data_IF_514370634007
#
_entry.id   IF_514370634007
#
_cell.length_a   1.000
_cell.length_b   1.000
_cell.length_c   1.000
_cell.angle_alpha   90.00
_cell.angle_beta   90.00
_cell.angle_gamma   90.00
#
_symmetry.space_group_name_H-M   'P 1'
#
loop_
_entity.id
_entity.type
_entity.pdbx_description
1 polymer ?
#
# COMPACT_ATOMS: atom_id res chain seq x y z
N UNK A 1 14.67 -13.77 -7.01
CA UNK A 1 14.20 -13.84 -5.73
C UNK A 1 13.91 -12.23 -5.32
N UNK A 2 14.22 -11.19 -6.32
CA UNK A 2 13.82 -9.93 -5.85
C UNK A 2 12.05 -9.62 -6.35
N UNK A 3 12.08 -10.52 -7.23
CA UNK A 3 10.32 -10.52 -7.19
C UNK A 3 9.31 -12.25 -6.90
N UNK A 4 8.17 -11.52 -7.01
CA UNK A 4 7.29 -12.84 -6.91
C UNK A 4 6.84 -14.42 -7.59
N UNK A 5 7.52 -13.50 -8.47
CA UNK A 5 7.65 -14.80 -9.74
C UNK A 5 8.07 -15.72 -9.69
N UNK A 6 9.12 -15.60 -8.43
CA UNK A 6 9.81 -17.18 -7.76
C UNK A 6 8.94 -17.72 -6.81
N UNK A 7 7.82 -17.53 -6.93
CA UNK A 7 6.48 -18.20 -6.45
C UNK A 7 5.24 -18.76 -7.39
N UNK A 8 5.85 -18.25 -8.47
CA UNK A 8 4.36 -18.57 -9.51
C UNK A 8 4.92 -19.59 -10.45
N UNK A 9 6.18 -19.59 -11.20
CA UNK A 9 6.46 -20.24 -12.24
C UNK A 9 8.04 -20.14 -12.81
N UNK A 10 9.13 -20.70 -11.39
CA UNK A 10 10.59 -20.61 -11.59
C UNK A 10 10.77 -21.62 -12.89
N UNK A 11 11.61 -20.55 -13.94
CA UNK A 11 12.51 -21.26 -14.58
C UNK A 11 13.86 -21.83 -14.66
N UNK A 12 14.06 -22.78 -14.75
CA UNK A 12 15.72 -23.35 -14.16
C UNK A 12 16.63 -21.88 -14.64
N UNK A 13 17.70 -21.66 -13.36
CA UNK A 13 18.88 -20.92 -13.85
C UNK A 13 19.69 -21.49 -14.84
N UNK A 14 20.12 -21.10 -15.87
CA UNK A 14 20.95 -21.80 -17.15
C UNK A 14 22.62 -21.50 -16.20
N UNK A 15 23.45 -21.64 -16.90
CA UNK A 15 25.24 -21.29 -17.02
C UNK A 15 25.95 -21.78 -15.97
N UNK A 16 26.96 -20.70 -15.67
CA UNK A 16 28.33 -21.40 -14.95
C UNK A 16 27.82 -21.77 -13.49
N UNK A 17 26.87 -21.15 -12.92
CA UNK A 17 26.71 -21.43 -11.44
C UNK A 17 25.10 -22.13 -11.16
N UNK A 18 24.64 -22.76 -12.51
CA UNK A 18 23.05 -22.67 -12.11
C UNK A 18 22.87 -23.97 -11.36
N UNK A 19 23.62 -25.11 -10.73
CA UNK A 19 23.73 -25.73 -9.92
C UNK A 19 23.45 -25.24 -8.72
N UNK A 20 24.30 -24.13 -8.07
CA UNK A 20 24.33 -24.03 -6.91
C UNK A 20 23.20 -22.70 -6.94
N UNK A 21 22.96 -21.98 -8.23
CA UNK A 21 21.67 -20.70 -8.22
C UNK A 21 20.70 -21.58 -7.45
N UNK A 22 20.41 -22.90 -8.02
CA UNK A 22 19.03 -23.22 -8.09
C UNK A 22 18.72 -23.86 -7.36
N UNK A 23 19.56 -24.31 -6.07
CA UNK A 23 19.58 -24.77 -5.32
C UNK A 23 19.01 -23.83 -4.01
N UNK A 24 19.64 -22.84 -3.76
CA UNK A 24 19.15 -21.47 -3.32
C UNK A 24 18.44 -20.70 -3.55
N UNK A 25 17.27 -21.06 -4.68
CA UNK A 25 16.37 -20.50 -5.10
C UNK A 25 15.51 -21.61 -4.63
N UNK A 26 15.40 -22.86 -4.53
CA UNK A 26 14.87 -24.08 -4.19
C UNK A 26 14.41 -23.75 -2.72
N UNK A 27 15.54 -23.90 -2.32
CA UNK A 27 15.71 -24.04 -0.65
C UNK A 27 15.18 -22.72 0.20
N UNK A 28 15.02 -21.23 -0.85
CA UNK A 28 14.46 -19.99 -0.45
C UNK A 28 12.97 -20.74 -0.68
N UNK A 29 12.44 -20.92 -1.14
CA UNK A 29 11.15 -21.08 -1.81
C UNK A 29 10.37 -22.07 -1.02
N UNK A 30 11.42 -22.97 -0.46
CA UNK A 30 10.36 -23.85 -0.09
C UNK A 30 10.70 -23.39 2.07
N UNK A 31 11.41 -22.73 2.10
CA UNK A 31 11.83 -22.02 3.40
C UNK A 31 10.46 -20.91 3.21
N UNK A 32 10.08 -20.01 2.76
CA UNK A 32 8.88 -19.19 2.47
C UNK A 32 7.28 -20.11 2.24
N UNK A 33 7.71 -20.89 1.76
CA UNK A 33 5.84 -22.04 1.71
C UNK A 33 5.74 -23.04 2.57
N UNK A 34 7.01 -23.32 2.98
CA UNK A 34 6.30 -24.72 4.16
C UNK A 34 7.39 -24.74 5.33
N UNK A 35 8.28 -23.24 5.86
CA UNK A 35 9.66 -23.37 6.71
C UNK A 35 10.12 -23.96 6.53
N UNK A 36 10.77 -24.62 5.97
CA UNK A 36 11.39 -26.40 6.12
C UNK A 36 13.00 -25.04 6.09
N UNK A 37 13.61 -25.67 7.05
CA UNK A 37 15.13 -25.14 7.45
C UNK A 37 15.89 -24.60 6.31
N UNK A 38 16.53 -23.73 6.31
CA UNK A 38 17.42 -22.88 5.09
C UNK A 38 18.67 -23.70 5.71
N UNK A 39 19.80 -24.20 5.40
CA UNK A 39 20.83 -24.51 5.25
C UNK A 39 22.20 -23.53 5.16
N UNK A 40 22.98 -22.98 6.04
CA UNK A 40 23.64 -22.00 6.33
C UNK A 40 25.02 -22.54 5.03
N UNK A 41 24.91 -23.69 4.29
CA UNK A 41 26.02 -24.22 3.49
C UNK A 41 25.42 -24.07 2.47
N UNK A 42 24.25 -24.08 1.74
CA UNK A 42 24.19 -23.30 0.39
C UNK A 42 24.55 -22.07 0.50
N UNK A 43 24.41 -21.31 0.77
CA UNK A 43 24.99 -20.19 0.93
C UNK A 43 26.64 -20.05 0.48
N UNK A 44 27.27 -20.58 1.62
CA UNK A 44 28.88 -21.11 1.59
C UNK A 44 29.59 -21.52 0.13
N UNK A 45 28.78 -22.74 -0.26
CA UNK A 45 28.84 -23.54 -1.78
C UNK A 45 28.98 -22.55 -2.56
N UNK A 46 27.83 -21.73 -3.11
CA UNK A 46 27.81 -20.60 -3.73
C UNK A 46 28.91 -19.49 -3.85
N UNK A 47 28.99 -19.21 -2.26
CA UNK A 47 30.45 -18.26 -2.34
C UNK A 47 32.01 -18.14 -2.97
N UNK A 48 31.78 -19.64 -1.73
CA UNK A 48 33.02 -20.42 -1.84
C UNK A 48 33.43 -20.69 -3.64
N UNK A 49 32.49 -21.10 -4.75
CA UNK A 49 32.16 -21.31 -5.94
C UNK A 49 32.75 -20.37 -6.96
N UNK A 50 32.21 -19.06 -6.35
CA UNK A 50 32.32 -18.09 -6.60
C UNK A 50 33.50 -17.02 -6.72
N UNK A 51 34.06 -17.29 -5.19
CA UNK A 51 35.37 -16.55 -4.75
C UNK A 51 36.86 -17.42 -5.63
N UNK A 52 36.60 -18.78 -5.77
CA UNK A 52 37.17 -19.42 -6.49
C UNK A 52 37.90 -19.15 -8.04
N UNK A 53 36.34 -19.24 -8.79
CA UNK A 53 36.38 -19.12 -10.19
C UNK A 53 35.60 -18.19 -10.72
N UNK A 54 35.16 -17.18 -9.91
CA UNK A 54 34.58 -16.25 -10.49
C UNK A 54 35.34 -14.29 -10.68
N UNK A 55 34.71 -13.71 -11.00
CA UNK A 55 35.53 -12.52 -11.53
C UNK A 55 34.92 -11.30 -10.31
N UNK A 56 35.72 -10.43 -10.17
CA UNK A 56 35.25 -9.16 -9.10
C UNK A 56 34.23 -8.67 -9.39
N UNK A 57 33.74 -8.82 -10.32
CA UNK A 57 31.99 -8.38 -10.44
C UNK A 57 31.11 -9.32 -9.95
N UNK A 58 31.41 -10.77 -10.33
CA UNK A 58 30.54 -12.00 -9.42
C UNK A 58 30.66 -12.32 -8.29
N UNK A 59 31.42 -12.05 -7.73
CA UNK A 59 31.53 -11.73 -6.23
C UNK A 59 31.26 -10.71 -5.69
N UNK A 60 31.16 -9.47 -6.09
CA UNK A 60 30.13 -8.52 -6.07
C UNK A 60 28.60 -8.62 -5.59
N UNK A 61 28.28 -9.29 -6.99
CA UNK A 61 26.59 -9.47 -7.55
C UNK A 61 26.26 -10.67 -6.29
N UNK A 62 27.51 -11.84 -6.36
CA UNK A 62 27.04 -12.82 -5.69
C UNK A 62 26.81 -12.81 -4.20
N UNK A 63 27.76 -11.69 -3.30
CA UNK A 63 27.36 -11.40 -2.25
C UNK A 63 26.28 -10.27 -1.78
N UNK A 64 26.15 -9.59 -3.02
CA UNK A 64 24.62 -9.13 -3.04
C UNK A 64 23.50 -9.61 -2.70
N UNK A 65 23.19 -10.69 -3.89
CA UNK A 65 22.14 -11.43 -3.74
C UNK A 65 21.97 -12.76 -2.71
N UNK A 66 23.29 -12.83 -1.95
CA UNK A 66 22.96 -13.41 -0.92
C UNK A 66 22.88 -12.90 0.82
N UNK A 67 22.79 -11.28 0.72
CA UNK A 67 22.57 -10.44 1.38
C UNK A 67 21.44 -10.37 1.12
N UNK A 68 20.58 -10.24 -0.03
CA UNK A 68 19.12 -10.27 -0.33
C UNK A 68 18.14 -11.07 0.13
N UNK A 69 18.67 -12.34 0.26
CA UNK A 69 18.28 -13.36 0.65
C UNK A 69 18.29 -13.98 1.95
N UNK A 70 18.81 -13.41 2.59
CA UNK A 70 19.04 -13.12 4.12
C UNK A 70 18.58 -12.28 4.53
N UNK A 71 18.28 -11.02 3.93
CA UNK A 71 17.30 -9.52 4.62
C UNK A 71 15.86 -9.84 4.13
N UNK A 72 15.43 -10.69 2.81
CA UNK A 72 14.13 -11.41 2.80
C UNK A 72 13.34 -12.04 3.44
N UNK A 73 14.72 -12.95 4.01
CA UNK A 73 14.02 -14.22 5.57
C UNK A 73 13.56 -13.55 5.87
N UNK A 74 14.62 -12.59 6.80
CA UNK A 74 14.35 -11.90 8.29
C UNK A 74 13.27 -11.49 8.35
N UNK A 75 12.74 -10.51 7.30
CA UNK A 75 11.54 -9.74 6.83
C UNK A 75 10.49 -10.79 6.19
N UNK A 76 10.25 -12.27 6.14
CA UNK A 76 9.68 -13.44 5.66
C UNK A 76 8.09 -13.09 6.36
N UNK A 77 7.00 -13.15 5.70
CA UNK A 77 5.76 -13.59 6.94
C UNK A 77 6.24 -15.39 7.63
N UNK A 78 6.78 -16.12 6.91
CA UNK A 78 6.37 -17.60 7.41
C UNK A 78 7.63 -17.55 8.66
N UNK A 79 8.38 -16.24 8.68
CA UNK A 79 9.27 -16.20 10.41
C UNK A 79 8.41 -14.96 11.35
N UNK A 80 8.06 -14.06 10.25
CA UNK A 80 7.74 -13.24 11.54
C UNK A 80 5.99 -13.30 11.43
N UNK A 81 5.31 -13.49 10.71
CA UNK A 81 3.39 -13.78 11.33
C UNK A 81 3.67 -14.67 11.92
N UNK A 82 3.61 -15.79 12.49
CA UNK A 82 3.53 -16.73 13.27
C UNK A 82 4.16 -15.88 15.01
N UNK A 83 5.56 -15.37 15.14
CA UNK A 83 6.27 -15.00 16.02
C UNK A 83 5.48 -13.73 16.76
N UNK A 84 4.81 -12.73 15.67
CA UNK A 84 4.25 -11.74 16.05
C UNK A 84 2.70 -12.05 16.51
N UNK A 85 2.19 -12.96 15.68
CA UNK A 85 0.46 -13.22 16.47
C UNK A 85 0.93 -14.60 17.52
N UNK A 86 1.91 -15.00 18.01
CA UNK A 86 2.05 -15.88 19.10
C UNK A 86 1.14 -17.15 18.67
N UNK A 87 1.11 -16.97 16.79
CA UNK A 87 0.35 -18.54 16.80
C UNK A 87 1.43 -19.47 15.76
N UNK A 88 1.01 -20.76 16.15
CA UNK A 88 1.80 -21.93 15.01
C UNK A 88 1.75 -21.67 13.84
N UNK A 89 2.91 -22.17 13.09
CA UNK A 89 3.07 -21.88 11.81
C UNK A 89 2.19 -22.50 10.84
N UNK A 90 1.12 -23.52 10.85
CA UNK A 90 0.18 -24.42 11.12
C UNK A 90 -1.02 -23.27 10.62
N UNK A 91 -1.26 -22.56 11.24
CA UNK A 91 -2.40 -21.39 11.02
C UNK A 91 -1.84 -20.73 10.05
N UNK A 92 -1.03 -20.36 9.45
CA UNK A 92 -0.65 -19.48 8.61
C UNK A 92 -0.20 -20.17 7.58
N UNK A 93 -0.24 -21.10 7.52
CA UNK A 93 0.35 -22.09 6.26
C UNK A 93 -0.54 -21.96 4.67
N UNK A 94 -1.89 -22.50 4.83
CA UNK A 94 -2.30 -22.49 3.62
C UNK A 94 -2.77 -20.60 2.92
N UNK A 95 -2.83 -19.71 4.08
CA UNK A 95 -2.53 -18.43 3.46
C UNK A 95 -1.38 -17.92 2.67
N UNK A 96 -0.04 -18.11 3.71
CA UNK A 96 1.27 -18.23 3.20
C UNK A 96 1.70 -19.06 1.91
N UNK A 97 0.86 -19.71 1.16
CA UNK A 97 1.02 -20.60 0.09
C UNK A 97 -0.18 -19.85 -1.03
N UNK A 98 -1.07 -19.45 -0.78
CA UNK A 98 -1.53 -19.03 -1.65
C UNK A 98 -0.89 -17.72 -2.53
N UNK A 99 -1.53 -17.49 -3.81
CA UNK A 99 -0.53 -16.58 -4.88
C UNK A 99 -0.32 -14.94 -4.79
N UNK A 100 -1.96 -14.34 -3.78
CA UNK A 100 -1.82 -13.24 -3.37
C UNK A 100 -1.45 -12.71 -1.97
N UNK A 101 -0.71 -13.45 -1.32
CA UNK A 101 0.26 -13.78 0.09
C UNK A 101 0.62 -12.48 -0.09
N UNK A 102 1.05 -11.49 1.17
CA UNK A 102 1.91 -10.74 1.43
C UNK A 102 3.25 -12.20 2.07
N UNK A 103 3.82 -12.16 1.24
CA UNK A 103 5.65 -12.86 1.75
C UNK A 103 6.56 -12.59 2.04
N UNK A 104 6.47 -11.13 2.13
CA UNK A 104 7.58 -10.07 2.89
C UNK A 104 6.92 -9.19 3.71
N UNK A 105 6.99 -9.06 4.96
CA UNK A 105 6.77 -7.49 5.77
C UNK A 105 7.44 -6.38 5.15
N UNK A 106 6.68 -5.29 5.22
CA UNK A 106 7.26 -3.73 5.05
C UNK A 106 7.89 -3.29 6.60
N UNK A 107 8.15 -2.23 6.75
CA UNK A 107 9.46 -2.07 7.90
C UNK A 107 7.67 -1.36 8.71
N UNK A 108 6.73 -1.27 8.38
CA UNK A 108 5.41 -0.72 9.00
C UNK A 108 4.78 -1.71 9.92
N UNK A 109 4.30 -2.88 8.90
CA UNK A 109 4.60 -4.34 9.53
C UNK A 109 4.88 -4.98 10.28
N UNK A 110 6.18 -4.86 10.40
CA UNK A 110 7.21 -5.44 11.27
C UNK A 110 7.68 -4.78 12.42
N UNK A 111 6.91 -3.00 12.24
CA UNK A 111 6.85 -2.38 13.44
C UNK A 111 5.41 -2.99 14.02
N UNK A 112 4.57 -3.15 13.78
CA UNK A 112 2.99 -3.28 14.41
C UNK A 112 3.36 -4.63 14.99
N UNK A 113 3.57 -5.44 14.64
CA UNK A 113 4.27 -6.99 15.88
C UNK A 113 4.97 -6.92 16.40
N UNK A 114 5.84 -5.69 16.34
CA UNK A 114 6.80 -5.73 17.54
C UNK A 114 6.43 -5.06 18.31
N UNK A 115 4.93 -4.12 18.43
CA UNK A 115 4.40 -3.49 19.74
C UNK A 115 3.44 -4.43 19.94
N UNK A 116 3.25 -5.54 19.44
CA UNK A 116 2.26 -6.41 19.88
C UNK A 116 0.79 -6.24 19.61
N UNK A 117 0.37 -5.58 18.15
CA UNK A 117 -0.75 -5.36 17.45
C UNK A 117 -1.49 -6.59 16.83
N UNK A 118 -0.15 -7.19 16.35
CA UNK A 118 -0.95 -8.90 15.73
C UNK A 118 -1.11 -9.57 16.92
N UNK A 119 -1.03 -9.38 17.90
CA UNK A 119 -1.36 -10.33 19.59
C UNK A 119 -2.49 -9.87 20.12
N UNK A 120 -3.22 -8.42 19.50
CA UNK A 120 -4.08 -8.35 20.31
C UNK A 120 -4.44 -7.32 21.06
N UNK A 121 -2.99 -6.17 20.94
CA UNK A 121 -2.65 -5.13 21.63
C UNK A 121 -3.55 -3.65 20.89
N UNK A 122 -4.32 -2.70 21.92
CA UNK A 122 -5.10 -1.24 21.14
C UNK A 122 -3.84 -0.47 20.79
N UNK A 123 -3.47 0.34 20.23
CA UNK A 123 -2.86 1.24 19.59
C UNK A 123 -3.25 2.13 18.76
N UNK A 124 -2.28 3.35 18.45
CA UNK A 124 -2.29 4.54 17.74
C UNK A 124 -1.01 3.86 16.39
N UNK A 125 -1.64 3.88 15.26
CA UNK A 125 -0.59 3.41 14.31
C UNK A 125 -0.42 4.87 13.53
N UNK A 126 0.72 4.95 13.36
CA UNK A 126 1.04 6.24 12.49
C UNK A 126 1.48 5.61 11.20
N UNK A 127 0.98 5.60 10.11
CA UNK A 127 1.29 5.39 8.74
C UNK A 127 0.83 6.14 7.59
N UNK A 128 1.99 6.69 7.25
CA UNK A 128 1.84 7.71 6.10
C UNK A 128 0.87 6.87 4.47
N UNK A 129 0.53 7.49 3.63
CA UNK A 129 0.09 7.05 2.52
C UNK A 129 1.20 6.07 1.97
N UNK A 130 0.69 5.36 1.14
CA UNK A 130 1.51 3.83 0.43
C UNK A 130 2.81 3.11 1.54
N UNK A 131 2.03 3.25 2.72
CA UNK A 131 3.43 2.61 3.47
C UNK A 131 2.70 1.18 4.00
N UNK A 132 1.86 0.79 3.19
CA UNK A 132 1.17 -0.87 3.48
C UNK A 132 0.02 -0.74 4.21
N UNK A 133 -0.71 0.04 4.27
CA UNK A 133 -1.71 0.35 5.57
C UNK A 133 -2.77 -0.80 5.32
N UNK A 134 -3.31 -0.88 4.04
CA UNK A 134 -4.75 -2.11 3.91
C UNK A 134 -3.85 -3.69 4.18
N UNK A 135 -2.37 -3.94 3.88
CA UNK A 135 -1.90 -4.73 4.24
C UNK A 135 -1.74 -4.91 5.60
N UNK A 136 -1.70 -3.82 6.47
CA UNK A 136 -1.19 -3.87 7.65
C UNK A 136 -2.79 -4.35 8.42
N UNK A 137 -3.93 -4.02 7.97
CA UNK A 137 -5.07 -4.01 8.37
C UNK A 137 -5.53 -5.34 8.30
N UNK A 138 -5.35 -5.65 6.67
CA UNK A 138 -5.26 -7.34 6.49
C UNK A 138 -5.03 -8.24 7.54
N UNK A 139 -3.59 -7.93 7.77
CA UNK A 139 -2.77 -9.09 8.09
C UNK A 139 -3.41 -8.93 9.79
N UNK A 140 -3.98 -7.78 10.14
CA UNK A 140 -4.45 -7.46 11.89
C UNK A 140 -5.58 -8.37 11.90
N UNK A 141 -6.39 -8.33 11.03
CA UNK A 141 -7.76 -8.91 10.94
C UNK A 141 -7.62 -10.87 10.91
N UNK A 142 -6.49 -10.62 10.14
CA UNK A 142 -6.19 -12.33 10.08
C UNK A 142 -5.42 -12.94 11.06
N UNK A 143 -4.88 -12.33 12.00
CA UNK A 143 -4.27 -12.58 13.18
C UNK A 143 -5.26 -12.58 14.39
N UNK A 144 -6.02 -11.50 14.32
CA UNK A 144 -7.24 -11.93 15.00
C UNK A 144 -8.49 -13.19 15.07
N UNK A 145 -8.96 -13.33 13.81
CA UNK A 145 -9.73 -14.62 13.30
C UNK A 145 -8.85 -15.85 13.68
N UNK A 146 -7.56 -16.15 12.86
CA UNK A 146 -6.65 -17.81 12.85
C UNK A 146 -6.49 -17.53 14.94
N UNK A 147 -5.71 -16.41 15.68
CA UNK A 147 -6.50 -17.12 17.39
C UNK A 147 -7.69 -17.31 18.00
N UNK A 148 -9.10 -17.18 16.92
CA UNK A 148 -10.15 -16.84 17.20
C UNK A 148 -10.49 -15.90 18.83
N UNK A 149 -9.71 -14.76 18.82
CA UNK A 149 -10.22 -13.88 19.73
C UNK A 149 -11.53 -12.93 19.41
N UNK A 150 -11.67 -13.34 18.39
CA UNK A 150 -12.93 -12.27 17.68
C UNK A 150 -13.49 -13.52 16.20
N UNK A 151 -14.65 -13.15 16.22
CA UNK A 151 -15.28 -13.41 15.21
C UNK A 151 -15.61 -12.14 14.28
N UNK A 152 -15.90 -11.37 14.99
CA UNK A 152 -16.35 -9.79 14.33
C UNK A 152 -15.49 -8.70 14.53
N UNK A 153 -15.22 -8.00 13.34
CA UNK A 153 -14.24 -6.92 13.17
C UNK A 153 -15.07 -5.41 12.68
N UNK A 154 -14.83 -4.61 13.12
CA UNK A 154 -15.34 -3.15 12.19
C UNK A 154 -14.27 -2.11 11.85
N UNK A 155 -14.56 -1.79 10.72
CA UNK A 155 -13.68 -0.50 10.27
C UNK A 155 -14.49 0.71 9.38
N UNK A 156 -13.70 2.01 10.61
CA UNK A 156 -14.91 2.98 10.10
C UNK A 156 -13.59 3.74 9.55
N UNK A 157 -13.94 4.54 8.12
CA UNK A 157 -13.59 4.99 7.17
C UNK A 157 -14.24 6.43 7.44
N UNK A 158 -13.79 7.26 6.73
CA UNK A 158 -14.40 9.25 6.67
C UNK A 158 -15.29 8.99 5.72
N UNK A 159 -15.40 8.29 4.57
CA UNK A 159 -16.18 8.08 3.14
C UNK A 159 -16.50 6.82 2.30
N UNK A 160 -17.72 7.42 1.86
CA UNK A 160 -18.55 6.01 1.42
C UNK A 160 -17.45 5.61 0.09
N UNK A 161 -16.66 6.50 -0.37
CA UNK A 161 -15.70 5.92 -1.19
C UNK A 161 -14.42 5.45 -1.13
N UNK A 162 -13.72 6.15 0.52
CA UNK A 162 -12.85 5.01 0.70
C UNK A 162 -13.63 3.48 1.83
N UNK A 163 -14.55 3.38 2.00
CA UNK A 163 -15.26 2.08 2.87
C UNK A 163 -15.32 1.21 1.37
N UNK A 164 -15.99 2.06 0.44
CA UNK A 164 -15.74 0.88 -1.01
C UNK A 164 -14.09 0.79 -1.56
N UNK A 165 -13.33 1.26 -1.26
CA UNK A 165 -12.07 1.01 -1.44
C UNK A 165 -11.79 -0.20 -0.31
N UNK A 166 -11.43 0.00 0.58
CA UNK A 166 -11.36 -0.79 1.48
C UNK A 166 -11.97 -2.24 1.43
N UNK A 167 -13.41 -2.42 1.32
CA UNK A 167 -13.99 -2.99 0.66
C UNK A 167 -13.89 -4.15 -0.06
N UNK A 168 -13.19 -3.67 -1.28
CA UNK A 168 -13.02 -3.94 -2.07
C UNK A 168 -11.41 -4.90 -1.98
N UNK A 169 -10.34 -4.13 -1.40
CA UNK A 169 -9.04 -4.58 -1.25
C UNK A 169 -9.05 -6.03 -0.34
N UNK A 170 -10.10 -5.53 0.99
CA UNK A 170 -9.88 -6.23 1.88
C UNK A 170 -10.80 -8.10 1.67
N UNK A 171 -11.79 -7.51 0.68
CA UNK A 171 -12.62 -8.62 -0.06
C UNK A 171 -11.74 -9.44 -0.94
N UNK A 172 -10.44 -8.90 -1.59
CA UNK A 172 -10.05 -9.70 -2.72
C UNK A 172 -8.80 -10.18 -2.02
N UNK A 173 -8.17 -9.94 -0.54
CA UNK A 173 -7.56 -10.32 0.15
C UNK A 173 -8.65 -12.08 0.96
N UNK A 174 -9.78 -12.10 1.16
CA UNK A 174 -10.61 -12.79 1.31
C UNK A 174 -11.90 -14.03 1.12
N UNK A 175 -10.94 -13.83 -0.86
CA UNK A 175 -11.80 -14.53 -1.15
C UNK A 175 -11.63 -15.90 -1.80
N UNK A 176 -10.52 -16.34 -1.04
CA UNK A 176 -10.52 -17.89 -0.82
C UNK A 176 -10.78 -18.31 0.11
N UNK A 177 -10.99 -17.49 1.23
CA UNK A 177 -11.79 -18.19 2.86
C UNK A 177 -12.95 -17.75 2.84
N UNK A 178 -14.01 -18.69 2.30
CA UNK A 178 -15.71 -19.10 2.28
C UNK A 178 -15.89 -18.75 3.61
N UNK A 179 -15.01 -18.59 5.25
CA UNK A 179 -15.78 -18.68 6.33
C UNK A 179 -15.75 -17.22 6.97
N UNK A 180 -15.22 -16.40 5.92
CA UNK A 180 -15.13 -14.81 6.09
C UNK A 180 -16.00 -13.96 5.88
N UNK A 181 -16.88 -13.47 5.87
CA UNK A 181 -18.01 -12.56 4.89
C UNK A 181 -17.34 -11.20 5.21
N UNK A 182 -16.67 -10.36 4.15
CA UNK A 182 -17.08 -9.21 3.88
C UNK A 182 -17.51 -8.13 3.75
N UNK A 183 -18.56 -7.58 4.74
CA UNK A 183 -19.27 -6.79 4.27
C UNK A 183 -19.39 -5.37 4.43
N UNK A 184 -20.32 -4.67 3.50
CA UNK A 184 -19.70 -3.14 3.19
C UNK A 184 -21.12 -3.03 4.20
N UNK A 185 -21.02 -2.05 4.92
CA UNK A 185 -22.13 -1.41 5.74
C UNK A 185 -23.24 -0.25 4.79
N UNK A 186 -23.37 -0.30 3.78
CA UNK A 186 -24.04 0.74 3.12
C UNK A 186 -25.50 0.33 2.60
N UNK A 187 -25.71 -0.89 2.08
CA UNK A 187 -27.42 -1.43 2.09
C UNK A 187 -27.35 -2.83 2.56
N UNK A 188 -26.80 -2.81 3.90
CA UNK A 188 -27.19 -4.06 4.61
C UNK A 188 -29.09 -3.96 4.76
N UNK A 189 -29.80 -4.73 4.27
CA UNK A 189 -31.41 -4.45 4.94
C UNK A 189 -31.22 -5.11 6.18
N UNK A 190 -31.63 -4.51 7.72
CA UNK A 190 -31.80 -4.27 8.70
C UNK A 190 -30.77 -5.06 9.40
N UNK A 191 -29.67 -4.94 10.02
CA UNK A 191 -29.22 -6.39 10.52
C UNK A 191 -30.43 -6.73 11.29
N UNK A 192 -30.44 -8.19 11.02
CA UNK A 192 -31.52 -8.38 11.87
C UNK A 192 -32.24 -8.11 13.08
N UNK A 193 -32.95 -8.06 13.61
CA UNK A 193 -33.23 -7.14 15.08
C UNK A 193 -32.87 -8.05 16.11
N UNK A 194 -33.09 -9.98 15.80
CA UNK A 194 -32.15 -11.23 16.55
C UNK A 194 -31.03 -11.13 16.53
N UNK A 195 -30.02 -10.32 16.01
CA UNK A 195 -29.05 -10.53 15.65
C UNK A 195 -28.52 -12.01 15.16
N UNK A 196 -29.33 -12.81 14.45
CA UNK A 196 -29.06 -14.15 14.29
C UNK A 196 -28.12 -14.49 12.84
N UNK A 197 -27.37 -13.44 12.08
CA UNK A 197 -26.27 -12.86 11.33
C UNK A 197 -25.06 -13.60 12.52
N UNK A 198 -24.84 -13.21 13.84
CA UNK A 198 -23.83 -13.32 14.19
C UNK A 198 -23.71 -14.69 14.56
N UNK A 199 -24.40 -15.78 14.42
CA UNK A 199 -24.75 -17.19 14.87
C UNK A 199 -24.52 -18.33 14.31
N UNK A 200 -24.36 -18.01 12.99
CA UNK A 200 -24.04 -19.30 11.86
C UNK A 200 -22.39 -19.40 11.89
N UNK A 201 -21.72 -19.43 12.84
CA UNK A 201 -20.43 -19.53 13.16
C UNK A 201 -19.02 -18.98 11.85
N UNK A 202 -19.41 -17.78 11.51
CA UNK A 202 -18.78 -17.20 10.01
C UNK A 202 -17.91 -16.00 10.84
N UNK A 203 -17.04 -16.02 10.21
CA UNK A 203 -16.24 -14.87 10.93
C UNK A 203 -16.60 -13.57 9.75
N UNK A 204 -16.84 -12.25 10.53
CA UNK A 204 -17.39 -11.14 9.30
C UNK A 204 -16.38 -9.81 9.62
N UNK A 205 -16.47 -9.05 8.52
CA UNK A 205 -15.69 -7.43 8.54
C UNK A 205 -16.83 -6.60 8.20
N UNK A 206 -17.29 -5.97 9.27
CA UNK A 206 -18.48 -4.52 8.79
C UNK A 206 -16.97 -3.22 8.48
N UNK A 207 -17.54 -2.81 7.48
CA UNK A 207 -17.05 -1.76 6.68
C UNK A 207 -18.19 -0.35 6.80
N UNK A 208 -17.97 0.63 7.28
CA UNK A 208 -18.87 1.83 7.73
C UNK A 208 -18.47 3.45 8.14
N UNK A 209 -18.87 3.78 7.71
CA UNK A 209 -18.71 5.46 8.15
C UNK A 209 -18.79 6.07 9.49
N UNK A 210 -18.57 6.94 10.09
CA UNK A 210 -18.81 7.25 11.26
C UNK A 210 -20.35 7.67 12.20
N UNK A 211 -20.91 7.79 10.80
CA UNK A 211 -22.18 8.34 11.09
C UNK A 211 -23.32 7.46 11.09
N UNK A 212 -22.85 5.74 10.15
CA UNK A 212 -23.75 5.24 10.52
C UNK A 212 -22.99 4.35 11.70
N UNK A 213 -21.91 4.12 12.39
CA UNK A 213 -21.55 3.90 13.53
C UNK A 213 -22.41 4.30 14.57
N UNK A 214 -22.84 5.96 14.77
CA UNK A 214 -23.07 6.17 15.42
C UNK A 214 -24.71 5.81 15.49
N UNK A 215 -25.46 5.90 14.10
CA UNK A 215 -26.77 5.33 13.94
C UNK A 215 -26.84 3.78 14.56
N UNK A 216 -25.76 3.03 14.64
CA UNK A 216 -26.32 1.51 15.00
C UNK A 216 -25.83 1.60 16.77
N UNK A 217 -24.62 2.43 17.12
CA UNK A 217 -25.04 2.55 18.84
C UNK A 217 -26.00 3.10 19.24
N UNK A 218 -27.03 4.10 18.41
CA UNK A 218 -28.20 4.84 19.24
C UNK A 218 -29.26 3.81 19.39
N UNK A 219 -29.28 2.80 18.21
CA UNK A 219 -30.91 1.69 17.72
C UNK A 219 -30.52 0.53 18.46
N UNK A 220 -29.21 -0.27 17.92
CA UNK A 220 -28.49 -1.63 17.99
C UNK A 220 -27.47 -1.63 19.09
N UNK A 221 -27.18 -1.17 20.31
CA UNK A 221 -26.40 -1.40 21.13
C UNK A 221 -25.84 -2.79 21.29
N UNK A 222 -26.76 -3.86 21.45
CA UNK A 222 -26.30 -4.78 21.30
C UNK A 222 -25.29 -5.44 20.37
N UNK A 223 -24.75 -4.94 19.15
CA UNK A 223 -24.45 -5.11 18.00
C UNK A 223 -22.59 -4.91 18.64
N UNK A 224 -22.51 -4.19 19.51
CA UNK A 224 -21.35 -4.00 19.85
C UNK A 224 -20.66 -4.93 20.29
N UNK A 225 -21.30 -5.78 21.54
CA UNK A 225 -21.06 -6.99 22.54
C UNK A 225 -20.41 -7.61 21.25
N UNK A 226 -20.96 -8.07 20.21
CA UNK A 226 -20.53 -9.14 19.43
C UNK A 226 -18.70 -8.69 18.37
N UNK A 227 -18.65 -7.64 18.50
CA UNK A 227 -17.32 -7.01 17.90
C UNK A 227 -16.19 -7.35 18.68
N UNK A 228 -15.45 -8.32 18.56
CA UNK A 228 -13.83 -7.81 19.06
C UNK A 228 -12.65 -7.65 18.37
N UNK A 229 -12.76 -6.75 17.23
CA UNK A 229 -11.94 -5.66 16.86
C UNK A 229 -12.40 -4.33 16.22
N UNK A 230 -12.06 -3.21 16.49
CA UNK A 230 -12.21 -2.07 15.50
C UNK A 230 -11.07 -1.33 15.45
N UNK A 231 -11.09 -1.06 13.74
CA UNK A 231 -10.18 -0.46 13.50
C UNK A 231 -10.62 1.30 12.81
N UNK A 232 -10.14 2.49 13.01
CA UNK A 232 -10.36 3.65 12.76
C UNK A 232 -9.59 4.20 11.62
N UNK A 233 -9.97 4.19 10.52
CA UNK A 233 -9.00 5.02 9.72
C UNK A 233 -9.05 6.48 9.71
N UNK A 234 -7.99 6.90 9.03
CA UNK A 234 -7.41 8.36 8.34
C UNK A 234 -8.06 8.94 10.18
N UNK A 235 -7.69 8.65 11.13
CA UNK A 235 -7.58 9.24 12.71
C UNK A 235 -7.16 10.53 12.50
N UNK A 236 -6.58 11.33 11.49
CA UNK A 236 -6.18 12.33 11.21
C UNK A 236 -7.19 13.54 11.15
N UNK A 237 -8.32 13.33 10.83
CA UNK A 237 -9.74 14.00 11.01
C UNK A 237 -9.88 14.52 12.34
N UNK A 238 -9.34 13.82 12.80
CA UNK A 238 -9.01 14.62 14.65
C UNK A 238 -8.79 16.24 14.47
N UNK A 239 -8.14 17.10 13.68
CA UNK A 239 -7.54 17.86 13.51
C UNK A 239 -8.45 18.79 12.45
N UNK A 240 -9.51 18.04 12.12
CA UNK A 240 -10.01 19.19 11.06
C UNK A 240 -10.74 20.14 11.35
N UNK A 241 -11.04 21.19 10.95
CA UNK A 241 -11.93 22.47 11.75
C UNK A 241 -13.26 22.12 11.73
N UNK A 242 -13.58 21.29 10.76
CA UNK A 242 -15.08 21.45 10.21
C UNK A 242 -15.81 19.79 10.75
N UNK A 243 -14.93 18.93 10.85
CA UNK A 243 -15.14 17.66 10.63
C UNK A 243 -14.58 17.05 12.18
N UNK A 244 -12.95 17.23 12.92
CA UNK A 244 -12.91 16.97 13.72
C UNK A 244 -14.02 16.58 14.88
N UNK A 245 -14.51 17.82 15.16
CA UNK A 245 -15.68 17.58 16.52
C UNK A 245 -16.37 16.15 16.42
N UNK A 246 -16.89 16.10 15.40
CA UNK A 246 -17.53 14.95 15.09
C UNK A 246 -17.30 13.61 15.21
N UNK A 247 -15.68 13.44 14.88
CA UNK A 247 -14.48 12.74 14.83
C UNK A 247 -14.25 12.70 16.90
N UNK A 248 -14.17 13.29 17.17
CA UNK A 248 -14.22 13.28 18.57
C UNK A 248 -15.00 12.58 19.45
N UNK A 249 -16.32 13.19 18.95
CA UNK A 249 -17.65 12.65 19.64
C UNK A 249 -17.88 11.15 19.73
N UNK A 250 -17.74 10.81 18.14
CA UNK A 250 -17.35 9.25 17.82
C UNK A 250 -16.82 8.50 18.59
N UNK A 251 -15.52 9.05 18.91
CA UNK A 251 -14.51 8.34 19.76
C UNK A 251 -14.92 8.29 21.19
N UNK A 252 -15.43 9.65 21.86
CA UNK A 252 -16.06 9.57 23.04
C UNK A 252 -17.01 8.57 23.06
N UNK A 253 -17.72 8.05 22.09
CA UNK A 253 -18.97 7.76 22.09
C UNK A 253 -18.66 5.86 22.01
N UNK A 254 -17.75 6.02 21.29
CA UNK A 254 -17.26 4.50 21.33
C UNK A 254 -16.65 4.18 22.33
N UNK A 255 -15.98 5.11 23.23
CA UNK A 255 -15.13 4.84 24.58
C UNK A 255 -15.85 4.16 25.62
N UNK A 256 -17.19 4.92 25.64
CA UNK A 256 -18.13 5.08 26.63
C UNK A 256 -18.79 3.75 26.48
N UNK A 257 -19.12 3.47 25.18
CA UNK A 257 -20.48 2.17 25.35
C UNK A 257 -19.42 0.96 24.83
N UNK A 258 -18.29 0.97 24.44
CA UNK A 258 -17.51 -0.10 23.94
C UNK A 258 -16.67 -1.31 25.46
N UNK A 259 -17.01 -2.27 25.15
CA UNK A 259 -16.45 -3.08 26.18
C UNK A 259 -14.97 -3.22 26.43
N UNK A 260 -14.17 -3.15 27.56
CA UNK A 260 -13.11 -3.23 27.88
C UNK A 260 -12.12 -4.12 27.01
N UNK A 261 -11.94 -4.99 26.64
CA UNK A 261 -11.57 -6.13 26.46
C UNK A 261 -11.05 -6.00 24.59
N UNK A 262 -12.22 -5.24 23.67
CA UNK A 262 -12.12 -4.91 22.39
C UNK A 262 -10.40 -4.38 21.95
N UNK A 263 -10.43 -5.05 21.15
CA UNK A 263 -9.19 -4.61 20.52
C UNK A 263 -9.12 -3.18 19.80
N UNK A 264 -8.55 -2.30 19.99
CA UNK A 264 -9.24 -0.80 19.20
C UNK A 264 -7.68 -0.42 18.57
N UNK A 265 -7.51 -0.02 17.29
CA UNK A 265 -6.84 0.30 16.77
C UNK A 265 -6.98 1.88 15.70
N UNK A 266 -6.38 2.90 15.84
CA UNK A 266 -6.60 4.08 15.27
C UNK A 266 -5.21 4.36 14.26
N UNK A 267 -5.46 4.17 12.74
CA UNK A 267 -4.46 4.11 12.13
C UNK A 267 -4.88 5.59 11.05
N UNK A 268 -3.89 6.13 11.02
CA UNK A 268 -3.26 7.70 9.91
C UNK A 268 -2.03 7.74 9.71
N UNK A 269 -1.93 8.99 8.97
CA UNK A 269 -0.66 9.63 8.61
C UNK A 269 -0.15 9.90 9.17
N UNK A 270 -0.31 10.45 10.50
CA UNK A 270 0.14 12.01 11.04
C UNK A 270 -1.12 11.98 12.20
N UNK A 271 -0.61 11.74 12.92
CA UNK A 271 -1.38 12.03 14.69
C UNK A 271 -0.80 13.18 15.68
N UNK A 272 -0.96 14.28 15.41
CA UNK A 272 -0.69 15.30 16.21
C UNK A 272 -0.69 15.00 18.11
N UNK A 273 -0.31 15.02 18.68
CA UNK A 273 -0.80 14.61 20.33
C UNK A 273 -0.96 13.03 20.53
N UNK A 274 -0.51 12.14 19.48
CA UNK A 274 -0.68 10.59 19.42
C UNK A 274 -0.90 9.95 20.92
N UNK A 275 0.01 10.77 21.67
CA UNK A 275 0.38 10.20 23.28
C UNK A 275 -0.89 10.35 24.43
N UNK A 276 -1.13 11.42 23.71
CA UNK A 276 -2.45 12.50 24.92
C UNK A 276 -3.70 11.53 24.13
N UNK A 277 -4.13 11.49 22.71
CA UNK A 277 -4.97 10.35 22.51
C UNK A 277 -5.05 8.96 22.79
N UNK A 278 -3.86 8.11 22.55
CA UNK A 278 -3.83 7.30 22.89
C UNK A 278 -3.85 6.81 24.30
N UNK A 279 -3.22 7.64 25.55
CA UNK A 279 -3.84 7.17 27.05
C UNK A 279 -5.26 7.82 27.05
N UNK A 280 -5.73 8.72 26.52
CA UNK A 280 -7.12 8.53 26.20
C UNK A 280 -7.78 7.85 25.98
N UNK A 281 -7.99 7.23 25.17
CA UNK A 281 -8.82 6.13 23.74
C UNK A 281 -8.77 4.86 24.27
N UNK A 282 -7.19 4.47 24.39
CA UNK A 282 -7.02 3.16 24.46
C UNK A 282 -6.06 3.04 26.03
N UNK A 283 -5.93 3.39 26.57
CA UNK A 283 -5.48 3.77 27.90
C UNK A 283 -4.01 3.41 27.69
N UNK A 284 -4.03 1.85 28.68
CA UNK A 284 -2.47 1.30 28.01
C UNK A 284 -1.67 0.43 26.18
N UNK A 285 -2.72 1.76 25.43
CA UNK A 285 -2.07 1.32 24.13
C UNK A 285 -0.92 1.51 23.44
N UNK A 286 -0.64 0.81 22.45
CA UNK A 286 0.62 1.47 22.13
C UNK A 286 0.57 2.37 20.95
N UNK A 287 1.67 3.03 21.07
CA UNK A 287 1.89 3.85 19.80
C UNK A 287 3.51 3.55 18.69
N UNK A 288 2.73 3.18 17.44
CA UNK A 288 3.83 2.96 16.46
C UNK A 288 4.05 4.21 15.71
N UNK A 289 5.20 4.50 15.65
CA UNK A 289 5.55 5.76 15.09
C UNK A 289 6.80 5.46 14.65
N UNK A 290 7.89 5.65 13.80
CA UNK A 290 9.57 5.18 13.73
C UNK A 290 9.42 5.72 12.21
N UNK A 291 10.72 6.31 11.88
CA UNK A 291 11.19 7.09 11.41
C UNK A 291 11.66 6.13 9.92
N UNK A 292 11.70 4.63 10.26
CA UNK A 292 11.31 3.76 8.87
C UNK A 292 10.43 3.39 8.42
N UNK A 293 9.05 3.99 8.77
CA UNK A 293 7.88 3.78 7.94
C UNK A 293 8.11 5.60 7.29
N UNK A 294 8.92 5.40 6.29
CA UNK A 294 9.01 6.67 5.25
C UNK A 294 7.70 6.41 4.30
N UNK A 295 7.09 7.61 4.16
CA UNK A 295 6.01 7.94 2.75
C UNK A 295 7.15 7.09 2.11
N UNK A 296 6.58 6.81 0.54
CA UNK A 296 7.21 6.65 -0.87
C UNK A 296 8.04 8.10 -0.77
N UNK A 297 8.96 7.66 -1.03
CA UNK A 297 9.62 8.87 -1.34
C UNK A 297 9.33 9.75 -2.56
N UNK A 298 8.91 11.35 -1.88
CA UNK A 298 8.17 12.49 -2.72
C UNK A 298 9.49 13.01 -3.62
N UNK A 299 9.79 12.54 -4.43
CA UNK A 299 11.12 13.25 -5.51
C UNK A 299 10.25 14.60 -5.79
N UNK A 300 10.43 15.41 -5.58
CA UNK A 300 10.46 16.95 -6.34
C UNK A 300 11.17 17.27 -7.45
N UNK A 301 10.55 17.53 -8.23
CA UNK A 301 11.75 18.35 -9.03
C UNK A 301 10.95 19.40 -9.99
N UNK A 302 12.23 20.79 -10.56
CA UNK A 302 11.82 21.88 -10.76
C UNK A 302 12.09 21.66 -12.30
N UNK A 303 11.15 21.70 -13.19
CA UNK A 303 11.82 22.36 -14.82
C UNK A 303 12.32 23.40 -14.74
N UNK A 304 13.72 23.65 -15.45
CA UNK A 304 14.23 25.10 -15.35
C UNK A 304 14.39 25.11 -17.19
N UNK A 305 13.85 26.25 -17.89
CA UNK A 305 13.65 26.55 -19.62
C UNK A 305 14.80 27.48 -19.15
N UNK A 306 16.07 27.78 -18.70
CA UNK A 306 16.90 28.96 -19.09
C UNK A 306 17.67 28.02 -20.25
N UNK A 307 17.47 28.49 -21.56
CA UNK A 307 17.79 27.91 -22.29
C UNK A 307 17.27 27.43 -23.87
N UNK A 308 17.85 27.18 -24.92
CA UNK A 308 16.86 25.89 -25.55
C UNK A 308 17.18 24.44 -25.27
N UNK A 309 17.33 24.19 -24.12
CA UNK A 309 17.35 22.87 -23.41
C UNK A 309 16.74 22.60 -22.23
N UNK A 310 15.74 21.99 -21.96
CA UNK A 310 15.15 21.95 -20.70
C UNK A 310 15.67 20.86 -19.73
N UNK A 311 15.68 21.23 -18.27
CA UNK A 311 16.38 20.52 -17.49
C UNK A 311 15.76 20.12 -16.13
N UNK A 312 15.45 19.26 -15.39
CA UNK A 312 14.54 18.64 -14.43
C UNK A 312 15.63 18.79 -13.31
N UNK A 313 15.83 19.55 -12.30
CA UNK A 313 16.24 19.80 -10.88
C UNK A 313 15.76 19.12 -9.93
N UNK A 314 16.16 17.40 -9.34
CA UNK A 314 15.18 17.32 -8.18
C UNK A 314 15.84 17.90 -6.93
N UNK A 315 14.98 18.43 -6.26
CA UNK A 315 15.68 18.67 -4.77
C UNK A 315 15.14 17.59 -3.66
N UNK A 316 15.86 18.09 -2.50
CA UNK A 316 14.95 17.39 -1.36
C UNK A 316 14.34 18.31 -0.69
N UNK A 317 12.32 17.82 -0.31
CA UNK A 317 11.41 18.58 -0.65
C UNK A 317 11.67 19.42 1.31
N UNK A 318 12.38 19.02 1.90
CA UNK A 318 12.63 19.50 3.62
C UNK A 318 13.92 20.45 3.67
N UNK A 319 14.95 20.21 2.73
CA UNK A 319 16.18 20.72 2.95
C UNK A 319 16.32 21.78 1.73
N UNK A 320 15.34 21.31 0.67
CA UNK A 320 16.12 22.15 -0.66
C UNK A 320 16.83 22.52 -1.21
N UNK A 321 18.09 21.28 -0.82
CA UNK A 321 18.98 21.24 -1.60
C UNK A 321 18.68 20.57 -3.03
N UNK A 322 19.33 20.70 -4.11
CA UNK A 322 19.68 19.86 -5.19
C UNK A 322 20.26 18.39 -4.94
N UNK A 323 19.63 17.57 -5.24
CA UNK A 323 20.35 15.99 -5.03
C UNK A 323 21.26 15.92 -6.66
N UNK A 324 20.33 16.02 -7.53
CA UNK A 324 20.94 15.78 -9.01
C UNK A 324 20.12 16.40 -9.86
N UNK A 325 20.37 16.69 -11.39
CA UNK A 325 19.72 17.27 -12.13
C UNK A 325 19.47 16.25 -13.38
N UNK A 326 18.67 16.56 -14.38
CA UNK A 326 18.73 15.53 -15.58
C UNK A 326 18.44 16.34 -16.89
N UNK A 327 19.81 16.49 -17.80
CA UNK A 327 19.76 17.64 -18.73
C UNK A 327 18.84 16.39 -19.91
N UNK A 328 18.07 17.60 -20.85
CA UNK A 328 17.24 17.58 -22.05
C UNK A 328 16.43 16.62 -22.19
N UNK A 329 14.99 16.53 -20.99
CA UNK A 329 14.56 15.56 -20.52
C UNK A 329 13.20 16.24 -21.52
N UNK A 330 13.14 17.27 -22.44
CA UNK A 330 12.27 17.69 -23.65
C UNK A 330 12.78 17.63 -24.76
N UNK A 331 11.95 16.71 -26.00
CA UNK A 331 12.26 16.65 -27.15
C UNK A 331 10.89 17.31 -27.69
N UNK A 332 11.51 18.49 -28.65
CA UNK A 332 10.86 19.30 -29.09
C UNK A 332 10.39 18.87 -30.65
N UNK A 333 8.98 18.28 -31.08
CA UNK A 333 8.58 17.82 -32.38
C UNK A 333 7.59 18.86 -32.99
N UNK A 334 8.04 18.73 -34.84
CA UNK A 334 7.35 19.45 -35.26
C UNK A 334 5.82 18.49 -35.23
N UNK A 335 4.91 19.80 -35.79
CA UNK A 335 3.25 18.91 -35.63
C UNK A 335 2.73 19.09 -37.14
N UNK A 336 2.28 18.47 -37.50
CA UNK A 336 1.44 18.32 -38.63
C UNK A 336 0.38 19.56 -38.87
N UNK A 337 0.57 20.42 -40.15
CA UNK A 337 -0.26 21.65 -40.57
C UNK A 337 -1.70 21.26 -40.53
N UNK A 338 -2.60 21.95 -40.60
CA UNK A 338 -3.89 21.53 -40.63
C UNK A 338 -4.57 22.77 -41.05
N UNK A 339 -4.77 22.08 -42.72
CA UNK A 339 -5.48 23.26 -43.63
C UNK A 339 -4.63 24.28 -44.23
N UNK A 340 -5.11 25.44 -44.06
CA UNK A 340 -4.33 26.64 -44.49
C UNK A 340 -2.82 27.28 -43.62
N UNK A 341 -2.57 26.60 -42.42
CA UNK A 341 -1.84 27.14 -41.61
C UNK A 341 -0.35 27.39 -42.17
N UNK A 342 0.09 28.50 -41.63
CA UNK A 342 1.27 29.06 -42.64
C UNK A 342 2.43 28.97 -41.47
N UNK A 343 2.36 28.00 -40.14
CA UNK A 343 3.73 28.72 -39.19
C UNK A 343 3.13 27.39 -38.94
N UNK A 344 5.03 26.90 -38.95
CA UNK A 344 4.91 25.07 -38.51
C UNK A 344 5.06 24.96 -36.84
N UNK A 345 3.98 24.48 -36.35
CA UNK A 345 3.24 24.50 -34.97
C UNK A 345 4.53 23.37 -34.77
N UNK A 346 4.86 23.27 -33.32
CA UNK A 346 5.52 22.25 -32.26
C UNK A 346 4.70 22.23 -31.59
N UNK A 347 5.21 20.74 -30.95
CA UNK A 347 4.87 20.05 -29.56
C UNK A 347 6.13 19.46 -28.76
N UNK A 348 6.50 19.65 -27.52
CA UNK A 348 5.70 21.10 -26.37
C UNK A 348 6.41 22.43 -26.74
N UNK A 349 5.55 23.38 -27.11
CA UNK A 349 5.82 24.86 -26.80
C UNK A 349 6.65 24.87 -25.08
N UNK A 350 7.43 24.97 -25.32
CA UNK A 350 8.47 25.32 -24.09
C UNK A 350 8.02 26.45 -23.14
N UNK A 351 8.18 27.29 -23.64
CA UNK A 351 7.15 28.30 -23.18
C UNK A 351 5.47 27.83 -22.49
N UNK A 352 5.06 27.01 -23.03
CA UNK A 352 3.57 26.95 -22.50
C UNK A 352 3.46 25.84 -21.45
N UNK A 353 3.35 26.28 -20.01
CA UNK A 353 3.33 25.19 -18.91
C UNK A 353 2.24 24.07 -19.28
N UNK A 354 1.52 23.94 -19.94
CA UNK A 354 -0.02 22.84 -20.01
C UNK A 354 1.08 22.08 -21.00
N UNK A 355 1.68 22.49 -22.23
CA UNK A 355 2.34 21.14 -23.26
C UNK A 355 3.30 20.75 -22.22
N UNK A 356 4.44 21.45 -21.63
CA UNK A 356 5.18 21.27 -20.82
C UNK A 356 4.72 19.55 -19.69
N UNK A 357 3.53 20.05 -19.17
CA UNK A 357 3.08 18.85 -17.94
C UNK A 357 2.13 18.05 -18.91
N UNK A 358 1.55 18.48 -20.21
CA UNK A 358 0.98 16.98 -21.07
C UNK A 358 2.42 16.72 -21.68
N UNK A 359 3.35 16.90 -22.38
CA UNK A 359 4.50 16.36 -22.29
C UNK A 359 5.26 15.26 -21.56
N UNK A 360 4.93 15.43 -20.24
CA UNK A 360 5.40 14.45 -19.22
C UNK A 360 3.84 13.66 -18.57
N UNK A 361 3.15 14.02 -18.76
CA UNK A 361 1.80 13.55 -18.98
C UNK A 361 2.45 11.63 -19.54
N UNK A 362 2.17 12.35 -21.21
CA UNK A 362 2.18 11.51 -21.57
C UNK A 362 3.52 10.19 -21.94
N UNK A 363 4.97 10.71 -21.37
CA UNK A 363 5.91 10.07 -21.37
C UNK A 363 5.96 9.42 -20.19
N UNK A 364 5.67 9.79 -19.08
CA UNK A 364 5.51 8.93 -17.54
C UNK A 364 4.39 8.49 -17.67
N UNK A 365 3.42 7.81 -18.74
CA UNK A 365 1.69 6.94 -17.98
C UNK A 365 2.36 5.80 -18.17
N UNK A 366 3.55 5.47 -18.67
CA UNK A 366 3.94 3.44 -19.09
C UNK A 366 4.74 3.42 -17.41
N UNK A 367 4.86 4.30 -16.82
CA UNK A 367 5.41 3.70 -15.76
C UNK A 367 3.94 3.99 -14.11
N UNK A 368 3.01 4.25 -14.84
CA UNK A 368 2.30 4.12 -13.52
C UNK A 368 1.01 5.65 -13.81
N UNK A 369 0.02 5.44 -12.92
CA UNK A 369 -0.91 6.77 -13.29
C UNK A 369 -0.21 8.43 -13.16
N UNK A 370 -0.56 8.90 -14.25
CA UNK A 370 -0.26 10.21 -14.07
C UNK A 370 -1.31 11.09 -13.75
N UNK A 371 -1.11 12.37 -12.74
CA UNK A 371 -1.84 13.36 -12.80
C UNK A 371 -1.61 14.98 -12.98
N UNK A 372 -2.40 15.08 -13.86
CA UNK A 372 -1.82 16.79 -14.32
C UNK A 372 -2.78 17.68 -13.51
N UNK A 373 -2.10 18.43 -12.54
CA UNK A 373 -2.96 19.28 -11.70
C UNK A 373 -3.14 20.59 -11.99
N UNK A 374 -4.72 20.83 -11.95
CA UNK A 374 -5.05 22.14 -12.42
C UNK A 374 -5.52 22.79 -11.30
N UNK A 375 -4.85 24.23 -11.46
CA UNK A 375 -5.46 24.83 -10.82
C UNK A 375 -6.94 26.04 -10.45
N UNK A 376 -7.52 25.44 -11.64
CA UNK A 376 -8.57 25.88 -12.27
C UNK A 376 -9.17 24.74 -12.98
N UNK A 377 -10.76 25.11 -12.82
CA UNK A 377 -12.12 24.12 -13.61
C UNK A 377 -11.44 24.30 -15.20
N UNK A 378 -10.93 25.96 -15.35
CA UNK A 378 -11.14 26.47 -16.45
C UNK A 378 -9.49 25.53 -17.79
N UNK A 379 -8.64 25.74 -16.96
CA UNK A 379 -7.79 24.50 -17.19
C UNK A 379 -7.60 23.58 -17.73
N UNK A 380 -8.63 22.83 -17.46
CA UNK A 380 -8.75 21.40 -17.28
C UNK A 380 -9.09 21.39 -19.12
N UNK A 381 -10.38 22.50 -19.47
CA UNK A 381 -10.97 22.18 -20.73
C UNK A 381 -9.41 22.57 -21.69
N UNK A 382 -8.70 23.24 -21.41
CA UNK A 382 -7.33 24.22 -22.30
C UNK A 382 -6.81 22.43 -22.31
N UNK A 383 -6.11 21.92 -21.45
CA UNK A 383 -5.65 20.51 -21.36
C UNK A 383 -5.87 19.82 -22.16
N UNK A 384 -7.54 19.52 -22.13
CA UNK A 384 -8.26 18.61 -23.11
C UNK A 384 -8.60 19.20 -24.38
N UNK A 385 -8.61 19.68 -24.45
CA UNK A 385 -8.54 20.89 -25.72
C UNK A 385 -7.46 20.55 -26.15
N UNK A 386 -6.30 20.71 -26.03
CA UNK A 386 -4.59 20.32 -26.24
C UNK A 386 -4.48 18.86 -26.98
N UNK A 387 -4.94 18.00 -26.14
CA UNK A 387 -4.94 16.78 -26.24
C UNK A 387 -5.80 16.09 -27.99
N UNK A 388 -6.52 16.98 -28.00
CA UNK A 388 -7.20 16.71 -29.45
C UNK A 388 -6.84 17.06 -30.09
N UNK A 389 -5.91 18.49 -30.25
CA UNK A 389 -5.81 19.14 -31.27
C UNK A 389 -4.17 18.33 -31.50
N UNK A 390 -3.44 17.98 -31.21
CA UNK A 390 -2.26 16.72 -30.73
C UNK A 390 -3.00 15.49 -31.49
N UNK A 391 -3.44 15.16 -31.26
CA UNK A 391 -4.38 13.85 -31.44
C UNK A 391 -4.65 14.04 -33.58
N UNK A 392 -5.47 15.15 -33.75
CA UNK A 392 -5.88 15.59 -34.97
C UNK A 392 -4.59 15.74 -35.97
N UNK A 393 -3.48 16.67 -35.21
CA UNK A 393 -2.41 16.18 -35.93
C UNK A 393 -1.32 15.10 -36.27
N UNK A 394 -1.35 13.81 -35.92
CA UNK A 394 -0.90 13.20 -35.54
C UNK A 394 0.06 12.89 -34.89
N UNK A 395 0.37 13.71 -33.74
CA UNK A 395 1.23 13.30 -32.92
C UNK A 395 1.50 11.80 -32.13
N UNK A 396 1.87 11.48 -31.68
CA UNK A 396 2.09 10.09 -31.29
C UNK A 396 1.60 9.75 -29.74
N UNK A 397 0.38 9.72 -29.77
CA UNK A 397 -0.35 9.46 -28.03
C UNK A 397 -0.68 7.98 -27.81
N UNK A 398 0.41 7.11 -28.59
CA UNK A 398 0.32 5.73 -27.89
C UNK A 398 0.35 5.35 -27.36
N UNK A 399 1.46 5.70 -26.24
CA UNK A 399 1.61 5.21 -24.84
C UNK A 399 0.13 5.85 -24.24
N UNK A 400 -0.02 7.01 -24.59
CA UNK A 400 -1.46 7.13 -23.63
C UNK A 400 -2.78 7.02 -23.78
N UNK A 401 -3.34 6.18 -24.97
CA UNK A 401 -3.85 5.33 -25.64
C UNK A 401 -3.91 4.07 -25.35
N UNK A 402 -2.92 3.32 -25.23
CA UNK A 402 -2.54 1.86 -24.48
C UNK A 402 -2.85 2.00 -23.04
N UNK A 403 -2.93 2.90 -22.19
CA UNK A 403 -2.70 2.95 -20.48
C UNK A 403 -3.95 3.63 -19.69
N UNK A 404 -4.63 4.45 -21.07
CA UNK A 404 -5.65 5.35 -20.56
C UNK A 404 -6.90 4.44 -20.91
N UNK A 405 -8.05 4.66 -19.54
CA UNK A 405 -9.35 3.83 -19.81
C UNK A 405 -9.92 4.32 -21.03
N UNK A 406 -10.61 3.73 -22.27
CA UNK A 406 -11.27 3.61 -23.44
C UNK A 406 -12.81 4.09 -23.07
N UNK A 407 -13.30 3.98 -21.80
CA UNK A 407 -14.85 3.91 -21.64
C UNK A 407 -14.72 5.32 -20.85
N UNK A 408 -13.84 6.35 -20.25
CA UNK A 408 -13.67 7.53 -20.00
C UNK A 408 -13.37 8.48 -21.25
#
# INVERSE_FOLDING_TARGET
>A
VITDKLFLNHTPIEGKYSSELNTLVESYRNYILSKTEFSIDIYRDLQDKVYRNGSDFSVIIVNCLLAVVCKKIDSSSTKLLPEFSGLDFSLWQDYIQSTGSIKELWPSQIELGKQAIFSGKSGIVQMPTSSGKTASINLTLRSAFYSNRIDNALIVAPFRALCREIYRDINAHFVDENNVIVSEVFDLPEIPQDFSIFNDGKKRVFILTPGKLLFLLRNHQSFIDEIGLCIFDEAHLFDDPSRGTNFELLLSTVKQIFPKGIQKILISAVIPNSEAINRWFNEDGVIVSNNSIKTTEKRVAFSDLNGSNEQLYFIDPITFEEEFFVPRTVSVSELEQLGKERKQKVFPELTNENDISIYYGINLINNGGVGIFCGRKDTVNVILRRFIDLNNRNYDLTDFLKNSDRSE
#
